data_IF_507394377019
#
_entry.id   IF_507394377019
#
_cell.length_a   1.000
_cell.length_b   1.000
_cell.length_c   1.000
_cell.angle_alpha   90.00
_cell.angle_beta   90.00
_cell.angle_gamma   90.00
#
_symmetry.space_group_name_H-M   'P 1'
#
loop_
_entity.id
_entity.type
_entity.pdbx_description
1 polymer ?
#
# COMPACT_ATOMS: atom_id res chain seq x y z
N UNK A 1 -0.22 -10.94 -7.51
CA UNK A 1 0.08 -9.12 -7.37
C UNK A 1 -0.13 -8.11 -8.17
N UNK A 2 -0.95 -7.09 -7.65
CA UNK A 2 -1.20 -5.51 -8.42
C UNK A 2 -1.20 -4.94 -7.60
N UNK A 3 -0.78 -3.64 -7.93
CA UNK A 3 -0.73 -1.82 -7.60
C UNK A 3 -1.81 -2.14 -6.86
N UNK A 4 -3.32 -2.02 -7.22
CA UNK A 4 -4.20 -2.19 -7.01
C UNK A 4 -4.99 -2.84 -5.94
N UNK A 5 -3.88 -3.58 -5.62
CA UNK A 5 -4.19 -4.82 -4.19
C UNK A 5 -3.04 -3.82 -2.89
N UNK A 6 -2.01 -3.30 -3.63
CA UNK A 6 -1.56 -2.85 -2.62
C UNK A 6 -2.15 -1.47 -2.39
N UNK A 7 -2.95 -0.61 -2.97
CA UNK A 7 -4.03 0.46 -3.03
C UNK A 7 -4.83 0.18 -1.76
N UNK A 8 -5.59 -0.95 -1.98
CA UNK A 8 -7.17 -1.89 -1.66
C UNK A 8 -6.41 -2.04 0.10
N UNK A 9 -5.15 -2.35 -0.06
CA UNK A 9 -4.70 -3.34 1.57
C UNK A 9 -4.36 -1.75 2.19
N UNK A 10 -3.60 -0.89 1.63
CA UNK A 10 -3.61 0.56 2.30
C UNK A 10 -5.01 1.72 2.45
N UNK A 11 -5.59 1.64 2.04
CA UNK A 11 -7.07 2.46 1.76
C UNK A 11 -7.95 1.93 2.58
N UNK A 12 -8.50 0.83 2.53
CA UNK A 12 -9.24 -0.25 3.09
C UNK A 12 -9.11 -0.84 3.79
N UNK A 13 -7.98 -0.95 4.82
CA UNK A 13 -7.28 -2.15 5.17
C UNK A 13 -7.98 -3.45 5.13
N UNK A 14 -8.46 -3.96 4.24
CA UNK A 14 -9.06 -5.54 4.05
C UNK A 14 -8.63 -6.19 3.54
N UNK A 15 -8.34 -7.95 4.16
CA UNK A 15 -7.85 -8.96 3.07
C UNK A 15 -8.45 -8.70 1.44
N UNK A 16 -7.46 -9.21 0.52
CA UNK A 16 -7.74 -9.64 -0.72
C UNK A 16 -9.08 -10.10 -0.88
N UNK A 17 -9.98 -9.72 -1.90
CA UNK A 17 -11.20 -10.55 -2.02
C UNK A 17 -11.24 -11.04 -2.92
N UNK A 18 -11.53 -12.45 -3.20
CA UNK A 18 -11.43 -13.26 -4.97
C UNK A 18 -11.79 -12.63 -6.00
N UNK A 19 -10.79 -12.67 -7.22
CA UNK A 19 -10.66 -11.97 -8.23
C UNK A 19 -10.17 -10.51 -8.67
N UNK A 20 -10.82 -9.60 -9.04
CA UNK A 20 -10.07 -7.88 -9.33
C UNK A 20 -10.37 -7.30 -7.38
N UNK A 21 -9.29 -6.82 -7.80
CA UNK A 21 -8.93 -5.46 -6.24
C UNK A 21 -10.54 -4.15 -6.20
N UNK A 22 -11.33 -4.55 -5.08
CA UNK A 22 -12.34 -3.71 -4.83
C UNK A 22 -12.26 -2.07 -5.75
N UNK A 23 -10.83 -1.38 -6.11
CA UNK A 23 -10.41 -0.61 -6.63
C UNK A 23 -10.86 -0.55 -8.12
N UNK A 24 -11.40 -1.72 -8.67
CA UNK A 24 -11.48 -1.71 -10.09
C UNK A 24 -12.75 -2.28 -10.12
N UNK A 25 -13.72 -2.78 -9.38
CA UNK A 25 -14.86 -3.21 -9.15
C UNK A 25 -16.01 -2.12 -9.00
N UNK A 26 -17.24 -2.68 -9.55
CA UNK A 26 -18.26 -1.59 -9.79
C UNK A 26 -18.75 -1.38 -7.96
N UNK A 27 -20.03 -0.31 -8.31
CA UNK A 27 -20.18 -0.48 -6.46
C UNK A 27 -19.21 -0.01 -5.35
N UNK A 28 -17.98 0.92 -5.58
CA UNK A 28 -16.82 0.82 -5.08
C UNK A 28 -16.84 2.49 -4.53
N UNK A 29 -17.85 3.22 -4.25
CA UNK A 29 -17.86 4.38 -3.42
C UNK A 29 -18.47 4.45 -2.05
N UNK A 30 -18.15 5.48 -1.79
CA UNK A 30 -18.39 5.27 -0.43
C UNK A 30 -18.40 4.46 0.65
N UNK A 31 -16.90 4.05 0.59
CA UNK A 31 -16.50 2.91 1.31
C UNK A 31 -15.83 3.56 2.88
N UNK A 32 -16.02 2.89 3.38
CA UNK A 32 -14.85 2.90 4.60
C UNK A 32 -13.53 2.86 4.65
N UNK A 33 -12.37 4.10 4.58
CA UNK A 33 -11.35 4.30 4.27
C UNK A 33 -10.65 5.37 4.96
N UNK A 34 -9.35 4.62 5.12
CA UNK A 34 -8.27 5.79 6.01
C UNK A 34 -8.63 7.10 5.47
N UNK A 35 -8.59 7.28 3.97
CA UNK A 35 -9.31 8.72 4.29
C UNK A 35 -10.20 9.51 4.81
N UNK A 36 -11.50 8.43 4.67
CA UNK A 36 -12.27 8.95 5.42
C UNK A 36 -12.36 9.31 6.94
N UNK A 37 -11.68 8.26 7.37
CA UNK A 37 -11.51 8.63 8.90
C UNK A 37 -10.54 9.85 9.11
N UNK A 38 -9.69 10.18 8.25
CA UNK A 38 -8.66 11.25 8.30
C UNK A 38 -9.52 12.78 8.24
N UNK A 39 -10.42 12.40 7.26
CA UNK A 39 -11.06 13.83 6.95
C UNK A 39 -12.23 13.68 8.09
N UNK A 40 -12.95 12.83 8.42
CA UNK A 40 -13.37 13.02 9.84
C UNK A 40 -13.05 13.67 10.87
N UNK A 41 -11.54 13.56 11.21
CA UNK A 41 -10.52 14.44 11.86
C UNK A 41 -10.24 15.72 11.37
N UNK A 42 -10.86 16.52 10.45
CA UNK A 42 -10.45 17.70 9.85
C UNK A 42 -9.07 17.42 9.12
N UNK A 43 -8.89 16.55 8.71
CA UNK A 43 -7.33 16.06 7.81
C UNK A 43 -8.03 16.59 6.45
N UNK A 44 -7.06 17.24 5.45
CA UNK A 44 -7.48 17.40 4.24
C UNK A 44 -6.69 15.77 3.39
N UNK A 45 -7.13 14.64 3.29
CA UNK A 45 -7.03 13.02 2.50
C UNK A 45 -6.87 13.65 1.04
N UNK A 46 -5.37 13.17 0.77
CA UNK A 46 -4.96 13.60 -0.49
C UNK A 46 -4.71 12.08 -1.38
N UNK A 47 -4.73 11.87 -2.77
CA UNK A 47 -4.30 10.65 -3.33
C UNK A 47 -3.24 11.49 -4.63
N UNK A 48 -2.06 11.68 -4.61
CA UNK A 48 -1.28 12.37 -5.22
C UNK A 48 -0.08 10.95 -6.71
N UNK A 49 -0.44 11.61 -7.87
CA UNK A 49 0.13 10.45 -8.37
C UNK A 49 0.32 11.11 -9.67
N UNK A 50 2.09 10.36 -10.42
CA UNK A 50 2.80 11.08 -10.81
C UNK A 50 2.06 10.32 -12.69
N UNK A 51 1.26 9.82 -12.48
CA UNK A 51 0.81 8.85 -14.23
C UNK A 51 -1.00 10.35 -14.17
N UNK A 52 -1.86 9.45 -15.00
CA UNK A 52 -2.69 9.43 -15.30
C UNK A 52 -3.39 9.18 -14.47
N UNK A 53 -4.49 9.85 -13.37
CA UNK A 53 -5.58 9.08 -12.19
C UNK A 53 -6.29 8.17 -12.62
N UNK A 54 -6.86 8.43 -13.74
CA UNK A 54 -8.20 7.52 -14.71
C UNK A 54 -7.66 5.92 -14.90
N UNK A 55 -6.28 5.99 -15.04
CA UNK A 55 -5.48 4.82 -15.37
C UNK A 55 -6.21 3.83 -14.09
N UNK A 56 -6.08 2.35 -14.01
CA UNK A 56 -6.91 1.39 -13.16
C UNK A 56 -7.87 1.72 -12.04
N UNK A 57 -8.81 3.25 -12.69
CA UNK A 57 -9.71 3.42 -11.88
C UNK A 57 -9.62 4.52 -10.39
N UNK A 58 -8.03 4.44 -10.66
CA UNK A 58 -7.98 5.27 -9.30
C UNK A 58 -8.08 6.95 -8.99
N UNK A 59 -8.37 7.75 -9.93
CA UNK A 59 -9.32 8.85 -9.43
C UNK A 59 -10.47 8.57 -9.25
N UNK A 60 -11.40 8.04 -10.10
CA UNK A 60 -12.86 7.66 -9.53
C UNK A 60 -12.73 6.45 -8.26
N UNK A 61 -12.05 6.25 -7.82
CA UNK A 61 -12.08 5.29 -6.38
C UNK A 61 -11.70 5.73 -5.76
N UNK A 62 -10.16 7.36 -5.67
CA UNK A 62 -10.15 8.10 -4.52
C UNK A 62 -11.01 9.10 -4.04
N UNK A 63 -11.20 9.79 -5.41
CA UNK A 63 -12.19 10.68 -5.22
C UNK A 63 -13.98 10.14 -4.39
N UNK A 64 -14.21 9.51 -4.75
CA UNK A 64 -15.35 8.96 -4.24
C UNK A 64 -15.18 8.33 -2.90
N UNK A 65 -14.24 8.13 -2.40
CA UNK A 65 -13.83 7.32 -0.97
C UNK A 65 -12.87 8.04 -0.02
N UNK A 66 -13.13 9.63 -0.18
CA UNK A 66 -12.53 10.80 0.70
C UNK A 66 -11.53 11.01 0.72
N UNK A 67 -10.99 11.33 -0.29
CA UNK A 67 -9.84 11.68 -1.05
C UNK A 67 -9.91 12.80 -2.31
N UNK A 68 -8.66 14.18 -1.59
CA UNK A 68 -9.09 14.89 -2.98
C UNK A 68 -7.76 14.33 -4.10
N UNK A 69 -8.05 13.82 -4.96
CA UNK A 69 -7.06 13.34 -6.00
C UNK A 69 -6.42 14.78 -6.84
N UNK A 70 -5.11 14.62 -6.98
CA UNK A 70 -4.56 15.27 -7.88
C UNK A 70 -3.28 14.16 -8.71
N UNK A 71 -3.24 14.46 -9.89
CA UNK A 71 -2.64 13.93 -10.65
C UNK A 71 -1.36 14.62 -11.48
N UNK A 72 -0.51 14.15 -12.36
CA UNK A 72 0.46 14.84 -13.49
C UNK A 72 -0.47 15.65 -14.11
N UNK A 73 -1.95 16.03 -14.44
CA UNK A 73 -2.47 16.58 -15.18
C UNK A 73 -2.05 18.78 -14.17
N UNK A 74 -2.18 18.12 -12.91
CA UNK A 74 -1.57 19.08 -12.38
C UNK A 74 -0.15 20.17 -12.36
N UNK A 75 0.81 19.28 -13.20
CA UNK A 75 1.58 19.84 -13.59
C UNK A 75 1.97 20.68 -15.24
N UNK A 76 2.67 21.71 -14.66
CA UNK A 76 2.61 22.84 -15.67
C UNK A 76 4.53 21.94 -16.58
N UNK A 77 4.13 21.88 -17.85
CA UNK A 77 5.71 21.42 -18.89
C UNK A 77 6.74 21.86 -18.29
N UNK A 78 6.93 23.19 -17.70
CA UNK A 78 8.11 23.39 -17.28
C UNK A 78 8.28 23.07 -15.43
N UNK A 79 7.43 22.52 -15.27
CA UNK A 79 7.70 21.69 -14.04
C UNK A 79 8.20 20.36 -13.96
N UNK A 80 8.21 19.99 -15.35
CA UNK A 80 8.19 18.24 -15.56
C UNK A 80 9.49 18.06 -16.24
N UNK A 81 10.59 18.10 -15.42
CA UNK A 81 11.91 17.38 -15.85
C UNK A 81 12.39 16.27 -17.14
N UNK A 82 11.09 14.98 -16.52
CA UNK A 82 11.01 14.25 -17.27
C UNK A 82 9.57 13.51 -17.03
N UNK A 83 8.91 12.93 -18.40
CA UNK A 83 8.26 12.20 -18.43
C UNK A 83 8.35 10.47 -19.61
N UNK A 84 7.44 9.72 -19.07
CA UNK A 84 7.11 8.70 -20.45
C UNK A 84 5.78 8.16 -20.32
N UNK A 85 5.12 6.85 -20.50
CA UNK A 85 3.86 6.60 -20.78
C UNK A 85 3.29 6.39 -19.86
N UNK A 86 4.07 6.11 -18.76
CA UNK A 86 3.36 5.23 -17.48
C UNK A 86 3.33 7.06 -16.63
N UNK A 87 4.14 8.15 -16.20
CA UNK A 87 3.74 9.10 -15.59
C UNK A 87 5.16 10.27 -15.42
N UNK A 88 4.73 11.02 -15.15
CA UNK A 88 5.98 11.94 -14.81
C UNK A 88 7.45 11.32 -14.25
N UNK A 89 8.47 11.61 -13.65
CA UNK A 89 9.63 11.20 -13.33
C UNK A 89 8.93 11.35 -11.27
N UNK A 90 9.86 10.42 -10.35
CA UNK A 90 9.50 10.45 -8.94
C UNK A 90 9.97 11.67 -8.54
N UNK A 91 10.34 12.57 -9.10
CA UNK A 91 11.13 13.39 -8.24
C UNK A 91 10.13 14.91 -8.71
N UNK A 92 8.92 14.82 -9.99
CA UNK A 92 8.64 15.50 -10.54
C UNK A 92 7.29 15.09 -9.76
N UNK A 93 6.67 14.14 -9.31
CA UNK A 93 5.84 13.42 -8.39
C UNK A 93 5.81 14.14 -6.92
N UNK A 94 7.09 14.11 -6.24
CA UNK A 94 7.64 14.45 -5.17
C UNK A 94 7.07 16.28 -4.97
N UNK A 95 7.74 16.74 -6.25
CA UNK A 95 7.50 18.30 -6.33
C UNK A 95 6.28 18.83 -6.44
N UNK A 96 5.26 17.85 -6.83
CA UNK A 96 4.04 18.18 -6.64
C UNK A 96 3.11 18.15 -5.81
N UNK A 97 3.97 16.46 -5.20
CA UNK A 97 3.34 16.40 -3.72
C UNK A 97 3.67 17.81 -2.76
N UNK A 98 4.79 18.12 -2.99
CA UNK A 98 5.65 18.91 -1.82
C UNK A 98 4.16 20.01 -1.76
N UNK A 99 3.89 20.28 -2.86
CA UNK A 99 3.30 21.84 -3.45
C UNK A 99 2.25 21.85 -2.64
N UNK A 100 0.90 20.59 -2.87
CA UNK A 100 0.24 20.11 -2.11
C UNK A 100 -0.30 20.03 -0.90
N UNK A 101 1.19 19.46 -0.21
CA UNK A 101 1.33 19.75 1.17
C UNK A 101 1.32 20.83 1.86
N UNK A 102 2.06 21.64 1.39
CA UNK A 102 2.52 23.20 1.95
C UNK A 102 1.01 24.14 1.40
N UNK A 103 0.54 23.61 0.74
CA UNK A 103 -0.80 24.56 0.33
C UNK A 103 -1.38 24.24 2.09
N UNK A 104 -1.71 22.98 2.06
CA UNK A 104 -2.47 22.36 3.34
C UNK A 104 -2.29 23.20 4.41
N UNK A 105 -0.86 23.56 4.80
CA UNK A 105 -0.32 24.16 5.93
C UNK A 105 -0.66 25.29 5.90
N UNK A 106 -0.43 26.32 4.51
CA UNK A 106 -0.46 27.63 4.43
C UNK A 106 -2.19 27.68 5.00
N UNK A 107 -2.84 26.41 4.99
CA UNK A 107 -3.96 26.85 5.17
C UNK A 107 -4.90 26.32 6.36
N UNK A 108 -3.75 25.92 7.12
CA UNK A 108 -3.61 25.56 8.52
C UNK A 108 -4.73 24.76 8.86
N UNK A 109 -4.88 23.57 7.71
CA UNK A 109 -4.77 22.30 7.84
C UNK A 109 -4.55 20.78 7.81
N UNK A 110 -4.08 19.74 8.66
CA UNK A 110 -3.19 18.90 8.57
C UNK A 110 -3.65 17.88 7.29
N UNK A 111 -2.68 17.38 7.26
CA UNK A 111 -3.08 16.39 5.93
C UNK A 111 -2.86 15.03 5.84
N UNK A 112 -3.22 14.65 5.09
CA UNK A 112 -3.11 13.03 5.09
C UNK A 112 -2.86 12.79 3.28
N UNK A 113 -1.47 12.29 3.08
CA UNK A 113 -1.14 11.81 1.64
C UNK A 113 -1.14 10.67 1.28
N UNK A 114 -1.32 10.12 0.42
CA UNK A 114 -1.24 8.62 -0.24
C UNK A 114 -0.45 9.21 -1.68
N UNK A 115 0.76 8.50 -1.24
CA UNK A 115 1.51 9.09 -3.05
C UNK A 115 2.08 8.06 -3.57
N UNK A 116 1.67 7.47 -5.05
CA UNK A 116 2.22 6.42 -5.41
C UNK A 116 3.08 7.23 -6.59
N UNK A 117 4.13 6.17 -6.42
CA UNK A 117 5.51 6.50 -7.57
C UNK A 117 5.32 5.63 -8.66
N UNK A 118 5.76 5.86 -9.74
CA UNK A 118 5.88 5.89 -10.91
C UNK A 118 6.71 5.11 -11.79
N UNK A 119 7.89 5.87 -11.38
CA UNK A 119 9.76 5.39 -12.16
C UNK A 119 9.82 4.04 -12.84
N UNK A 120 9.39 3.51 -11.13
CA UNK A 120 10.02 1.76 -11.71
C UNK A 120 9.19 0.80 -12.80
N UNK A 121 8.90 1.57 -13.61
CA UNK A 121 8.11 0.76 -14.89
C UNK A 121 8.78 0.47 -16.44
N UNK A 122 9.29 -0.31 -16.69
CA UNK A 122 9.17 -0.58 -18.07
C UNK A 122 8.90 0.22 -19.05
N UNK A 123 9.85 0.63 -19.34
CA UNK A 123 11.22 0.34 -20.11
C UNK A 123 12.23 1.14 -18.92
N UNK A 124 12.17 1.15 -17.58
CA UNK A 124 12.74 2.01 -16.49
C UNK A 124 13.82 2.77 -17.14
N UNK A 125 12.46 4.13 -16.97
CA UNK A 125 13.43 5.44 -17.45
C UNK A 125 13.06 6.34 -16.36
N UNK A 126 14.05 7.20 -16.38
CA UNK A 126 14.27 8.12 -15.34
C UNK A 126 15.08 8.94 -15.94
N UNK A 127 15.16 10.47 -15.37
CA UNK A 127 16.34 11.31 -15.56
C UNK A 127 17.64 11.03 -15.71
N UNK A 128 18.69 11.36 -16.32
CA UNK A 128 20.47 11.01 -16.40
C UNK A 128 20.85 11.92 -15.44
N UNK A 129 22.08 11.49 -14.73
CA UNK A 129 23.09 12.13 -13.88
C UNK A 129 22.57 12.52 -12.23
N UNK A 130 21.70 11.48 -12.29
CA UNK A 130 20.84 11.27 -10.43
C UNK A 130 22.05 10.39 -10.16
N UNK A 131 21.99 9.08 -10.29
CA UNK A 131 22.71 8.05 -9.63
C UNK A 131 23.72 7.24 -10.89
N UNK A 132 24.18 6.15 -10.78
CA UNK A 132 25.67 6.01 -11.15
C UNK A 132 25.00 4.76 -11.99
N UNK A 133 23.59 4.38 -12.42
CA UNK A 133 23.16 3.50 -13.19
C UNK A 133 22.58 3.69 -14.41
N UNK A 134 22.77 3.77 -15.82
CA UNK A 134 22.08 4.39 -16.60
C UNK A 134 20.57 4.59 -17.29
N UNK A 135 19.84 5.27 -17.83
CA UNK A 135 18.51 5.52 -17.46
C UNK A 135 18.23 4.24 -19.20
N UNK A 136 16.77 3.11 -18.73
CA UNK A 136 16.51 2.21 -19.51
C UNK A 136 17.36 1.03 -19.84
N UNK A 137 18.20 0.80 -18.18
CA UNK A 137 19.13 -0.52 -18.86
C UNK A 137 18.51 -1.50 -17.81
N UNK A 138 18.19 -1.04 -16.77
CA UNK A 138 17.51 -2.36 -15.43
C UNK A 138 16.74 -1.54 -14.54
N UNK A 139 16.24 -2.80 -13.60
CA UNK A 139 15.43 -2.44 -13.31
C UNK A 139 15.43 -1.78 -11.93
N UNK A 140 17.09 -2.51 -11.19
CA UNK A 140 17.93 -2.05 -10.45
C UNK A 140 17.69 -0.62 -10.56
N UNK A 141 18.27 -0.20 -11.95
CA UNK A 141 18.37 1.49 -11.56
C UNK A 141 17.08 2.18 -11.27
N UNK A 142 15.97 2.06 -12.09
CA UNK A 142 15.06 2.46 -11.75
C UNK A 142 14.45 2.53 -10.11
N UNK A 143 14.43 1.13 -9.33
CA UNK A 143 14.66 1.26 -8.03
C UNK A 143 15.88 1.93 -7.05
N UNK A 144 16.76 1.95 -7.92
CA UNK A 144 17.86 3.07 -7.48
C UNK A 144 17.72 4.34 -7.82
N UNK A 145 16.86 4.68 -8.54
CA UNK A 145 16.27 6.41 -8.71
C UNK A 145 15.01 6.22 -7.84
N UNK A 146 14.29 6.25 -7.46
CA UNK A 146 13.45 5.79 -6.61
C UNK A 146 13.63 6.31 -5.50
N UNK A 147 14.75 5.14 -4.87
CA UNK A 147 15.68 5.63 -3.60
C UNK A 147 16.18 6.93 -3.41
N UNK A 148 16.72 7.70 -4.56
CA UNK A 148 17.18 8.96 -5.18
C UNK A 148 16.31 10.06 -4.71
N UNK A 149 14.81 9.63 -5.42
CA UNK A 149 14.16 10.50 -5.27
C UNK A 149 13.15 10.75 -4.10
N UNK A 150 13.03 9.61 -3.24
CA UNK A 150 12.58 9.35 -1.75
C UNK A 150 13.05 10.27 -0.93
N UNK A 151 14.60 10.39 -0.84
CA UNK A 151 15.80 10.31 -0.23
C UNK A 151 16.02 12.21 -0.69
N UNK A 152 15.72 12.89 -1.65
CA UNK A 152 15.97 13.89 -2.17
C UNK A 152 14.50 15.01 -1.58
N UNK A 153 13.23 14.34 -1.65
CA UNK A 153 12.11 14.65 -0.92
C UNK A 153 12.17 14.59 0.54
N UNK A 154 12.51 13.93 1.32
CA UNK A 154 13.09 13.52 2.53
C UNK A 154 14.01 15.46 2.93
N UNK A 155 14.88 14.78 2.29
CA UNK A 155 15.83 16.38 2.68
C UNK A 155 15.30 17.43 2.49
N UNK A 156 14.79 17.77 1.53
CA UNK A 156 13.65 18.90 0.64
C UNK A 156 12.65 19.23 2.11
N UNK A 157 11.83 18.34 2.53
CA UNK A 157 10.96 18.15 3.24
C UNK A 157 11.11 18.78 4.96
N UNK A 158 12.31 18.25 4.91
CA UNK A 158 13.08 18.53 6.79
C UNK A 158 13.62 20.08 6.53
N UNK A 159 13.29 20.88 5.49
CA UNK A 159 13.52 22.64 5.17
C UNK A 159 11.82 23.13 5.44
N UNK A 160 10.59 22.29 5.77
CA UNK A 160 9.29 22.45 5.78
C UNK A 160 9.04 22.67 7.19
N UNK A 161 8.10 24.17 8.02
CA UNK A 161 7.68 23.98 9.16
C UNK A 161 6.89 22.65 9.41
N UNK A 162 6.00 22.37 8.45
CA UNK A 162 5.58 20.72 8.94
C UNK A 162 6.27 19.47 9.57
N UNK A 163 7.49 19.23 9.31
CA UNK A 163 8.00 18.30 8.81
C UNK A 163 8.54 17.84 10.23
N UNK A 164 8.70 18.82 11.05
CA UNK A 164 8.90 18.09 12.69
C UNK A 164 7.61 17.24 13.55
N UNK A 165 6.54 17.54 12.83
CA UNK A 165 4.94 17.41 13.40
C UNK A 165 4.58 16.27 11.78
N UNK A 166 5.27 15.62 11.55
CA UNK A 166 4.70 14.57 9.95
C UNK A 166 5.48 13.25 10.17
N UNK A 167 4.45 12.00 9.93
CA UNK A 167 5.08 10.85 10.01
C UNK A 167 4.83 10.34 8.24
N UNK A 168 6.48 10.42 7.58
CA UNK A 168 5.97 9.44 6.83
C UNK A 168 6.18 8.06 7.15
N UNK A 169 5.48 7.44 6.11
CA UNK A 169 5.32 5.77 6.15
C UNK A 169 6.07 5.49 4.34
N UNK A 170 7.20 4.88 4.67
CA UNK A 170 7.54 4.61 2.67
C UNK A 170 6.98 3.35 3.29
N UNK A 171 6.37 2.55 2.07
CA UNK A 171 5.87 0.67 1.90
C UNK A 171 5.87 0.78 0.33
N UNK A 172 6.07 -0.62 0.06
CA UNK A 172 5.77 -0.94 -1.27
C UNK A 172 4.55 -1.30 -1.92
N UNK A 173 3.57 -0.84 -2.23
CA UNK A 173 2.58 -1.89 -3.28
C UNK A 173 2.18 -3.16 -3.29
N UNK A 174 3.80 -3.67 -3.63
CA UNK A 174 3.96 -5.14 -4.00
C UNK A 174 5.58 -5.43 -4.51
N UNK A 175 5.95 -6.81 -4.52
CA UNK A 175 7.16 -7.34 -5.27
C UNK A 175 6.62 -7.36 -6.87
N UNK A 176 8.16 -7.35 -7.63
CA UNK A 176 7.89 -7.82 -8.55
C UNK A 176 8.07 -9.05 -9.23
N UNK A 177 7.28 -9.63 -9.81
CA UNK A 177 7.12 -10.91 -10.43
C UNK A 177 6.83 -12.01 -9.61
N UNK A 178 5.45 -12.51 -9.59
CA UNK A 178 4.45 -13.32 -8.96
C UNK A 178 4.58 -14.74 -9.47
N UNK A 179 5.21 -15.42 -10.77
CA UNK A 179 5.02 -15.85 -11.57
C UNK A 179 6.35 -16.95 -11.07
N UNK A 180 6.06 -18.58 -11.01
CA UNK A 180 6.54 -19.72 -10.66
C UNK A 180 5.63 -20.59 -10.37
N UNK A 181 6.30 -22.17 -10.60
CA UNK A 181 5.69 -23.15 -10.36
C UNK A 181 4.66 -23.49 -8.59
N UNK A 182 5.52 -22.78 -8.00
CA UNK A 182 4.51 -22.75 -6.39
C UNK A 182 3.78 -21.57 -6.51
N UNK A 183 2.37 -21.94 -5.88
CA UNK A 183 1.16 -21.39 -6.01
C UNK A 183 0.95 -19.71 -5.66
N UNK A 184 1.59 -20.14 -4.34
CA UNK A 184 1.75 -18.54 -3.38
C UNK A 184 3.55 -18.46 -2.52
N UNK A 185 4.40 -18.48 -3.75
CA UNK A 185 5.80 -18.17 -3.09
C UNK A 185 6.13 -17.06 -1.83
N UNK A 186 6.13 -17.37 -0.65
CA UNK A 186 6.15 -16.12 0.25
C UNK A 186 7.20 -14.88 0.44
N UNK A 187 8.31 -15.72 -0.04
CA UNK A 187 9.65 -14.72 -0.13
C UNK A 187 9.03 -13.35 -1.44
N UNK A 188 8.24 -13.93 -2.40
CA UNK A 188 7.86 -13.01 -3.60
C UNK A 188 6.52 -11.82 -2.93
N UNK A 189 6.44 -12.10 -1.24
CA UNK A 189 5.22 -11.18 -0.68
C UNK A 189 5.93 -10.28 0.04
N UNK A 190 6.86 -10.23 0.28
CA UNK A 190 7.79 -9.61 1.63
C UNK A 190 8.13 -8.25 0.71
N UNK A 191 7.36 -6.98 1.48
CA UNK A 191 7.85 -5.99 0.96
C UNK A 191 8.55 -4.84 2.25
N UNK A 192 9.25 -4.07 1.59
CA UNK A 192 9.94 -3.03 2.71
C UNK A 192 8.56 -2.17 3.75
N UNK A 193 8.82 -1.50 4.56
CA UNK A 193 8.13 -0.47 5.02
C UNK A 193 8.73 0.03 6.34
N UNK A 194 8.84 1.39 6.59
CA UNK A 194 9.39 2.51 7.01
C UNK A 194 8.49 2.98 7.55
N UNK A 195 8.45 3.82 9.08
CA UNK A 195 7.66 4.63 9.68
C UNK A 195 9.16 5.58 10.31
N UNK A 196 9.03 6.70 9.58
CA UNK A 196 9.73 7.64 9.75
C UNK A 196 9.32 9.31 10.24
N UNK A 197 9.91 9.17 11.77
CA UNK A 197 9.25 10.57 12.01
C UNK A 197 10.40 10.82 13.12
N UNK A 198 11.55 11.21 12.52
CA UNK A 198 12.79 11.76 13.55
C UNK A 198 12.72 12.36 14.77
N UNK A 199 11.83 13.18 15.13
CA UNK A 199 11.25 13.21 16.04
C UNK A 199 10.69 13.24 17.22
N UNK A 200 9.89 11.81 16.80
CA UNK A 200 8.70 11.34 17.69
C UNK A 200 8.91 9.51 17.88
N UNK A 201 9.81 9.68 16.77
CA UNK A 201 10.33 7.91 16.38
C UNK A 201 11.47 7.37 16.87
N UNK A 202 11.93 6.87 17.77
CA UNK A 202 12.99 6.17 17.92
C UNK A 202 13.45 5.03 16.80
N UNK A 203 14.71 5.15 16.48
CA UNK A 203 14.84 4.46 15.73
C UNK A 203 15.08 2.68 16.15
N UNK A 204 13.90 1.55 15.81
CA UNK A 204 14.02 0.44 15.77
C UNK A 204 13.85 -0.23 14.76
N UNK A 205 13.90 -1.74 14.96
CA UNK A 205 13.71 -2.86 13.73
C UNK A 205 12.21 -3.87 14.07
N UNK A 206 11.22 -3.76 13.48
CA UNK A 206 10.55 -4.37 14.31
C UNK A 206 10.18 -5.91 13.12
N UNK A 207 10.18 -6.76 14.11
CA UNK A 207 10.49 -8.34 12.87
C UNK A 207 9.45 -9.28 13.04
N UNK A 208 8.35 -9.02 13.97
CA UNK A 208 6.94 -9.53 13.92
C UNK A 208 6.44 -9.20 12.53
N UNK A 209 5.65 -10.66 12.22
CA UNK A 209 4.99 -10.96 11.35
C UNK A 209 4.21 -9.54 11.28
N UNK A 210 3.73 -9.25 10.38
CA UNK A 210 2.16 -7.93 9.57
C UNK A 210 1.81 -8.07 7.99
N UNK A 211 0.42 -7.57 8.40
CA UNK A 211 0.18 -7.28 6.40
C UNK A 211 0.21 -6.14 6.24
N UNK A 212 0.02 -5.50 5.02
CA UNK A 212 -0.18 -4.46 5.08
C UNK A 212 -1.46 -3.85 4.79
N UNK A 213 -2.55 -4.60 5.29
CA UNK A 213 -3.84 -3.86 5.85
C UNK A 213 -3.60 -3.53 7.35
N UNK A 214 -2.39 -4.29 8.48
CA UNK A 214 -2.47 -3.79 9.12
C UNK A 214 -1.68 -2.16 9.22
N UNK A 215 -1.21 -1.24 8.58
CA UNK A 215 -0.53 -0.42 8.28
C UNK A 215 -1.70 1.14 8.96
N UNK A 216 -2.53 1.27 8.20
CA UNK A 216 -3.27 1.55 8.19
C UNK A 216 -3.89 2.23 10.02
N UNK A 217 -4.53 0.98 10.81
CA UNK A 217 -4.60 0.74 11.97
C UNK A 217 -3.57 1.71 12.59
N UNK A 218 -2.46 0.72 12.52
CA UNK A 218 -0.94 1.35 12.91
C UNK A 218 -1.28 2.75 12.94
N UNK A 219 -0.82 3.47 11.74
CA UNK A 219 -1.06 5.16 11.64
C UNK A 219 -2.18 5.44 12.81
N UNK A 220 -2.97 5.14 12.65
CA UNK A 220 -4.63 5.45 13.58
C UNK A 220 -4.48 5.59 14.88
N UNK A 221 -3.79 4.07 15.66
CA UNK A 221 -2.84 3.81 16.83
C UNK A 221 -2.05 5.12 17.23
N UNK A 222 -1.25 5.00 16.67
CA UNK A 222 0.31 6.20 16.63
C UNK A 222 -0.35 7.54 16.55
N UNK A 223 -1.12 8.03 15.76
CA UNK A 223 -1.84 9.14 16.14
C UNK A 223 -2.45 9.56 16.91
N UNK A 224 -3.03 8.45 17.79
CA UNK A 224 -3.92 8.19 19.29
C UNK A 224 -5.54 8.45 18.67
N UNK A 225 -6.10 8.50 17.57
CA UNK A 225 -7.10 8.76 16.84
C UNK A 225 -8.26 7.22 17.85
N UNK A 226 -9.46 7.76 18.17
CA UNK A 226 -10.49 7.16 18.56
C UNK A 226 -11.74 7.16 16.95
N UNK A 227 -11.79 6.15 16.77
CA UNK A 227 -12.61 6.00 15.48
C UNK A 227 -13.80 4.51 15.97
N UNK A 228 -14.72 4.47 14.98
CA UNK A 228 -15.66 3.04 14.87
C UNK A 228 -14.85 2.51 13.98
N UNK A 229 -14.14 1.22 13.84
CA UNK A 229 -13.27 0.63 12.63
C UNK A 229 -14.32 -0.39 12.08
N UNK A 230 -14.19 -0.82 10.82
CA UNK A 230 -14.78 -1.78 9.62
C UNK A 230 -13.30 -2.69 9.27
N UNK A 231 -12.12 -2.17 9.77
CA UNK A 231 -11.10 -2.24 9.36
C UNK A 231 -10.62 -4.18 9.66
N UNK A 232 -10.17 -4.50 8.87
CA UNK A 232 -9.15 -5.93 9.25
C UNK A 232 -8.07 -5.96 10.06
N UNK A 233 -7.22 -4.67 9.70
CA UNK A 233 -5.65 -4.75 10.41
C UNK A 233 -6.03 -4.46 11.78
N UNK A 234 -4.79 -4.35 12.36
CA UNK A 234 -4.55 -4.15 13.94
C UNK A 234 -3.31 -3.67 13.57
N UNK A 235 -3.19 -2.14 15.14
CA UNK A 235 -2.00 -1.75 15.45
C UNK A 235 -0.96 -2.65 15.72
N UNK A 236 0.50 -2.78 15.26
CA UNK A 236 1.32 -3.62 15.17
C UNK A 236 1.70 -3.49 16.65
N UNK A 237 1.64 -2.16 16.80
CA UNK A 237 2.31 -2.06 18.20
C UNK A 237 1.87 -2.53 19.10
N UNK A 238 0.54 -2.84 18.90
CA UNK A 238 -0.68 -3.13 20.57
C UNK A 238 -1.01 -4.54 20.25
N UNK A 239 0.07 -5.21 18.81
CA UNK A 239 -0.49 -6.74 18.54
C UNK A 239 -0.26 -7.90 19.15
N UNK A 240 -0.63 -8.91 19.60
CA UNK A 240 -0.15 -9.91 20.33
C UNK A 240 0.43 -10.92 19.67
N UNK A 241 1.71 -11.59 20.34
CA UNK A 241 2.62 -12.69 19.24
C UNK A 241 1.83 -13.46 18.48
N UNK A 242 0.71 -14.16 19.56
CA UNK A 242 -0.46 -14.89 18.55
C UNK A 242 -1.15 -14.22 17.59
N UNK A 243 -1.37 -12.86 17.40
CA UNK A 243 -2.22 -12.37 16.51
C UNK A 243 -1.39 -12.02 15.14
N UNK A 244 -0.16 -12.24 14.86
CA UNK A 244 0.76 -12.31 14.06
C UNK A 244 0.04 -13.16 12.37
N UNK A 245 -0.32 -11.84 11.47
CA UNK A 245 -0.61 -12.89 10.53
C UNK A 245 -0.19 -11.78 8.95
N UNK A 246 -0.47 -12.72 7.64
CA UNK A 246 -0.17 -12.22 6.65
C UNK A 246 -1.00 -12.66 5.31
N UNK A 247 -1.56 -12.11 4.43
CA UNK A 247 -2.99 -11.99 3.55
C UNK A 247 -1.64 -11.91 2.30
N UNK A 248 -1.69 -13.34 1.56
CA UNK A 248 -1.09 -12.96 0.43
C UNK A 248 -2.09 -13.42 -0.77
N UNK A 249 -2.42 -13.20 -1.89
CA UNK A 249 -3.25 -13.08 -3.30
C UNK A 249 -2.13 -13.79 -4.43
N UNK A 250 -3.26 -13.96 -5.20
CA UNK A 250 -3.48 -14.26 -6.71
C UNK A 250 -4.57 -13.89 -7.19
N UNK A 251 -4.68 -13.71 -8.45
CA UNK A 251 -6.16 -13.37 -9.10
C UNK A 251 -7.29 -15.17 -9.00
N UNK A 252 -6.35 -16.29 -8.47
CA UNK A 252 -7.49 -16.90 -8.06
C UNK A 252 -7.29 -17.58 -6.55
N UNK A 253 -6.08 -17.06 -6.41
CA UNK A 253 -5.65 -18.00 -4.89
C UNK A 253 -5.75 -17.26 -3.70
N UNK A 254 -5.97 -17.56 -2.17
CA UNK A 254 -6.13 -16.74 -1.15
C UNK A 254 -5.09 -17.30 -0.15
N UNK A 255 -4.31 -16.86 0.25
CA UNK A 255 -3.17 -17.32 1.20
C UNK A 255 -3.32 -16.52 2.50
N UNK A 256 -3.89 -17.38 3.38
CA UNK A 256 -3.32 -17.07 5.03
C UNK A 256 -2.16 -17.64 5.70
N UNK A 257 -1.50 -16.75 5.85
CA UNK A 257 -0.48 -16.84 6.83
C UNK A 257 0.07 -16.66 8.09
N UNK A 258 0.06 -17.50 9.01
CA UNK A 258 -0.14 -17.59 10.55
C UNK A 258 0.58 -19.00 11.00
N UNK A 259 1.22 -18.91 12.37
CA UNK A 259 1.98 -19.61 13.12
C UNK A 259 2.60 -20.58 12.23
N UNK A 260 3.66 -19.80 11.64
CA UNK A 260 4.65 -20.23 10.41
C UNK A 260 3.67 -21.45 9.30
N UNK A 261 2.80 -21.61 9.26
CA UNK A 261 1.76 -22.25 8.31
C UNK A 261 1.25 -21.45 7.37
N UNK A 262 0.81 -21.99 5.79
CA UNK A 262 0.05 -20.93 4.85
C UNK A 262 -0.63 -21.80 4.48
N UNK A 263 -2.31 -21.35 4.81
CA UNK A 263 -3.15 -22.12 4.27
C UNK A 263 -3.64 -21.39 2.90
N UNK A 264 -3.88 -22.23 1.58
CA UNK A 264 -4.15 -22.04 0.19
C UNK A 264 -5.65 -22.24 0.24
N UNK A 265 -6.30 -21.14 -0.39
CA UNK A 265 -7.81 -21.23 -0.68
C UNK A 265 -7.83 -20.76 -2.13
N UNK A 266 -8.55 -21.98 -2.76
CA UNK A 266 -8.90 -21.64 -4.26
C UNK A 266 -9.93 -22.57 -4.93
N UNK A 267 -9.99 -22.08 -6.40
CA UNK A 267 -11.72 -21.91 -7.03
C UNK A 267 -12.07 -23.46 -6.86
N UNK A 268 -13.30 -23.91 -6.63
CA UNK A 268 -14.31 -25.23 -6.79
C UNK A 268 -13.71 -25.52 -5.44
N UNK A 269 -13.60 -25.01 -4.51
CA UNK A 269 -13.45 -25.78 -3.12
C UNK A 269 -12.19 -26.13 -2.82
N UNK A 270 -11.03 -25.96 -3.61
CA UNK A 270 -9.91 -26.70 -3.49
C UNK A 270 -9.14 -26.07 -2.24
N UNK A 271 -8.88 -26.40 -1.35
CA UNK A 271 -7.69 -25.97 0.00
C UNK A 271 -6.56 -26.96 0.22
N UNK A 272 -5.67 -26.06 1.01
CA UNK A 272 -4.25 -27.13 1.31
C UNK A 272 -4.11 -26.10 2.36
N UNK A 273 -3.26 -27.04 3.75
CA UNK A 273 -2.50 -25.99 4.37
C UNK A 273 -0.92 -26.73 3.85
N UNK A 274 0.21 -26.10 4.17
CA UNK A 274 1.42 -25.73 3.85
C UNK A 274 2.46 -25.35 4.85
N UNK A 275 3.79 -26.08 4.99
CA UNK A 275 4.89 -25.50 5.81
C UNK A 275 5.85 -24.35 4.57
N UNK A 276 5.51 -23.05 4.26
CA UNK A 276 6.31 -22.36 3.48
C UNK A 276 7.91 -22.24 4.21
N UNK A 277 8.76 -21.94 2.94
CA UNK A 277 9.94 -21.65 3.54
C UNK A 277 10.02 -20.44 2.54
N UNK A 278 10.39 -18.81 3.63
CA UNK A 278 10.59 -17.71 3.87
C UNK A 278 11.51 -17.26 3.01
N UNK A 279 12.99 -17.86 2.84
CA UNK A 279 14.03 -17.51 2.21
C UNK A 279 13.81 -17.91 0.64
N UNK A 280 13.13 -19.45 0.74
CA UNK A 280 13.76 -19.86 -0.79
C UNK A 280 11.92 -19.79 -1.44
N UNK A 281 10.95 -19.12 -0.59
CA UNK A 281 9.62 -19.39 -1.48
C UNK A 281 8.64 -20.90 -1.67
N UNK A 282 9.69 -21.84 -1.50
CA UNK A 282 9.11 -23.33 -1.53
C UNK A 282 7.76 -23.77 0.14
N UNK A 283 7.23 -24.32 -0.68
CA UNK A 283 6.00 -24.72 0.25
C UNK A 283 5.56 -26.46 0.39
N UNK A 284 5.82 -26.92 1.02
CA UNK A 284 5.49 -28.22 1.41
C UNK A 284 3.83 -28.66 2.12
N UNK A 285 3.24 -29.34 0.85
CA UNK A 285 1.99 -29.60 1.69
C UNK A 285 2.40 -30.61 2.72
N UNK A 286 1.09 -29.55 3.91
CA UNK A 286 0.76 -31.04 5.13
C UNK A 286 -0.44 -31.14 5.63
N UNK A 287 -0.84 -31.82 6.52
CA UNK A 287 -2.46 -32.14 6.89
C UNK A 287 -2.65 -30.96 7.28
N UNK A 288 -4.11 -30.75 6.66
CA UNK A 288 -4.90 -29.38 6.86
C UNK A 288 -4.92 -29.38 8.33
N UNK A 289 -4.96 -28.09 8.57
CA UNK A 289 -5.29 -27.48 10.16
C UNK A 289 -7.01 -26.99 10.03
N UNK A 290 -7.45 -27.74 9.98
CA UNK A 290 -9.15 -26.99 10.21
C UNK A 290 -9.36 -26.06 11.01
N UNK A 291 -8.72 -25.97 11.59
CA UNK A 291 -8.96 -24.34 12.89
C UNK A 291 -8.53 -23.11 11.78
N UNK A 292 -7.17 -23.21 11.72
CA UNK A 292 -6.61 -22.41 10.12
C UNK A 292 -7.18 -22.04 9.54
N UNK A 293 -7.60 -22.94 8.66
CA UNK A 293 -8.61 -22.91 7.63
C UNK A 293 -10.01 -22.37 7.88
N UNK A 294 -10.56 -22.93 8.80
CA UNK A 294 -11.85 -21.55 9.32
C UNK A 294 -11.81 -20.41 9.62
N UNK A 295 -10.70 -20.13 10.04
CA UNK A 295 -9.90 -18.88 10.37
C UNK A 295 -9.89 -18.26 8.76
N UNK A 296 -9.22 -18.98 8.46
CA UNK A 296 -8.85 -18.05 6.38
C UNK A 296 -10.26 -17.94 5.60
N UNK A 297 -10.80 -19.03 5.83
CA UNK A 297 -12.67 -18.81 5.51
C UNK A 297 -13.23 -17.51 5.92
N UNK A 298 -12.76 -17.64 6.99
CA UNK A 298 -13.74 -16.38 7.65
C UNK A 298 -13.39 -14.68 7.03
N UNK A 299 -11.92 -14.70 7.34
CA UNK A 299 -11.78 -13.21 6.73
C UNK A 299 -11.94 -13.22 5.05
N UNK A 300 -11.40 -14.34 4.60
CA UNK A 300 -12.27 -13.65 3.29
C UNK A 300 -13.58 -13.46 2.55
N UNK A 301 -14.13 -14.70 3.14
CA UNK A 301 -16.19 -14.79 3.47
C UNK A 301 -16.43 -13.41 3.96
N UNK A 302 -15.52 -13.16 4.89
CA UNK A 302 -16.76 -11.60 5.86
C UNK A 302 -16.08 -10.27 4.59
N UNK A 303 -15.07 -10.55 4.32
CA UNK A 303 -14.45 -9.13 3.16
C UNK A 303 -15.35 -9.28 2.28
N UNK A 304 -15.81 -10.48 1.27
CA UNK A 304 -16.57 -10.65 0.87
C UNK A 304 -17.86 -10.32 0.50
N UNK A 305 -18.32 -10.80 1.70
CA UNK A 305 -19.55 -10.63 2.51
C UNK A 305 -20.26 -9.25 2.60
N UNK A 306 -19.49 -8.27 3.37
CA UNK A 306 -19.38 -6.72 3.73
C UNK A 306 -19.48 -5.72 2.73
N UNK A 307 -18.48 -6.08 1.53
CA UNK A 307 -18.51 -5.65 0.11
C UNK A 307 -19.55 -5.97 -0.48
N UNK A 308 -19.90 -7.18 -0.99
CA UNK A 308 -21.12 -7.15 -1.64
C UNK A 308 -22.54 -6.89 -1.45
N UNK A 309 -23.15 -6.46 0.03
CA UNK A 309 -24.11 -6.21 1.13
C UNK A 309 -24.30 -4.89 1.21
N UNK A 310 -22.80 -4.18 0.60
CA UNK A 310 -22.58 -2.53 0.51
C UNK A 310 -22.69 -2.22 2.17
N UNK A 311 -21.87 -2.69 3.25
CA UNK A 311 -21.97 -3.10 4.82
C UNK A 311 -20.62 -2.11 4.99
N UNK A 312 -19.42 -2.02 3.82
CA UNK A 312 -18.20 -1.55 3.78
C UNK A 312 -18.27 -0.19 4.06
N UNK A 313 -19.59 0.25 3.06
CA UNK A 313 -19.19 1.81 3.37
C UNK A 313 -19.86 2.94 4.15
N UNK A 314 -19.54 3.79 4.40
CA UNK A 314 -19.19 4.81 5.76
C UNK A 314 -20.75 4.93 6.49
#
# INVERSE_FOLDING_TARGET
TRTVRGLEALSLCIPPTPGQSIVKRPDNKNLFTLGSIFRSKGYNSRFIYGGYGYFDNMSEFFSNNGYKVTDRSALRDSEIHYSNIWGVADEDLFTLSMRELDEDYRNKKPFFAQIMTVSNHRPYTYPEGRIDIPSKTSREGAVKYTDYAIGKFIKDARKKPWFSNTLFVIVADHCASSAGKVQLPVDKYHIPMIFYAPTHIAPSKFEKLTAQLDIGPTILGYLNFSYKSKFFGHDVFKMKDDEQRAFISTYQSLGYLRNGKLVVLNPNRKLGTFNPDFKTGTAIKTTDDEKLTNEAISYYQMAAYLYQKGLYQQ
#
